data_IF_853705637919
#
_entry.id   IF_853705637919
#
_cell.length_a   1.000
_cell.length_b   1.000
_cell.length_c   1.000
_cell.angle_alpha   90.00
_cell.angle_beta   90.00
_cell.angle_gamma   90.00
#
_symmetry.space_group_name_H-M   'P 1'
#
loop_
_entity.id
_entity.type
_entity.pdbx_description
1 polymer ?
#
# COMPACT_ATOMS: atom_id res chain seq x y z
N UNK A 1 -10.97 6.64 17.22
CA UNK A 1 -10.32 7.19 16.26
C UNK A 1 -10.65 7.21 14.81
N UNK A 2 -10.51 6.18 14.52
CA UNK A 2 -10.81 6.16 12.88
C UNK A 2 -12.37 6.25 13.10
N UNK A 3 -13.49 6.10 13.49
CA UNK A 3 -15.19 7.01 13.80
C UNK A 3 -14.87 8.71 13.85
N UNK A 4 -13.61 9.04 14.21
CA UNK A 4 -13.96 10.54 14.65
C UNK A 4 -13.09 10.95 13.77
N UNK A 5 -12.00 10.82 13.09
CA UNK A 5 -11.19 11.48 12.17
C UNK A 5 -10.70 10.76 10.77
N UNK A 6 -11.45 9.60 10.67
CA UNK A 6 -10.80 8.95 10.06
C UNK A 6 -9.72 8.14 9.69
N UNK A 7 -8.60 8.48 10.58
CA UNK A 7 -7.26 7.56 10.69
C UNK A 7 -6.89 6.66 11.55
N UNK A 8 -6.89 5.29 11.10
CA UNK A 8 -6.95 4.28 12.07
C UNK A 8 -5.72 4.33 13.10
N UNK A 9 -6.19 2.91 14.10
CA UNK A 9 -5.22 3.27 15.36
C UNK A 9 -3.89 2.23 14.64
N UNK A 10 -2.89 2.09 15.83
CA UNK A 10 -1.90 1.83 15.67
C UNK A 10 -2.63 0.23 15.89
N UNK A 11 -2.78 -0.03 16.43
CA UNK A 11 -3.82 -1.57 17.06
C UNK A 11 -4.90 -2.33 15.36
N UNK A 12 -4.88 -1.13 14.97
CA UNK A 12 -6.49 -1.39 13.86
C UNK A 12 -4.95 -2.08 12.83
N UNK A 13 -4.28 -1.09 12.51
CA UNK A 13 -2.94 -0.98 11.65
C UNK A 13 -2.12 -2.80 11.52
N UNK A 14 -1.73 -3.08 12.41
CA UNK A 14 -1.10 -3.88 13.09
C UNK A 14 -2.23 -5.38 13.25
N UNK A 15 -3.14 -5.31 12.90
CA UNK A 15 -4.70 -6.23 12.83
C UNK A 15 -4.64 -6.83 11.28
N UNK A 16 -3.96 -6.66 10.51
CA UNK A 16 -4.29 -6.66 8.99
C UNK A 16 -2.42 -7.06 8.61
N UNK A 17 -1.58 -6.69 9.78
CA UNK A 17 0.03 -6.59 9.36
C UNK A 17 0.62 -7.96 8.75
N UNK A 18 1.72 -8.22 8.21
CA UNK A 18 2.17 -9.39 7.51
C UNK A 18 3.22 -9.54 8.52
N UNK A 19 3.47 -10.92 8.79
CA UNK A 19 4.80 -11.23 9.68
C UNK A 19 6.28 -10.60 8.93
N UNK A 20 6.89 -10.37 9.99
CA UNK A 20 8.93 -10.48 9.41
C UNK A 20 9.17 -11.38 8.26
N UNK A 21 9.00 -12.16 8.73
CA UNK A 21 9.32 -13.55 8.25
C UNK A 21 8.78 -12.93 6.35
N UNK A 22 7.25 -12.73 6.30
CA UNK A 22 6.85 -13.37 5.33
C UNK A 22 7.41 -11.45 4.51
N UNK A 23 7.77 -10.51 5.17
CA UNK A 23 7.86 -9.18 4.54
C UNK A 23 9.56 -9.12 4.13
N UNK A 24 10.52 -10.43 4.56
CA UNK A 24 11.68 -10.45 4.18
C UNK A 24 11.48 -11.25 2.39
N UNK A 25 10.66 -12.34 2.56
CA UNK A 25 10.55 -12.97 1.31
C UNK A 25 10.19 -12.29 0.24
N UNK A 26 9.80 -10.71 0.16
CA UNK A 26 9.46 -9.98 -0.83
C UNK A 26 7.76 -9.35 -0.78
N UNK A 27 7.63 -8.25 -1.71
CA UNK A 27 6.39 -7.96 -1.71
C UNK A 27 4.91 -8.39 -1.10
N UNK A 28 4.37 -7.74 -0.39
CA UNK A 28 3.31 -8.42 -0.12
C UNK A 28 2.26 -7.42 0.22
N UNK A 29 1.13 -7.35 -0.27
CA UNK A 29 -0.16 -6.18 -0.17
C UNK A 29 -0.72 -6.66 1.44
N UNK A 30 -0.90 -5.30 1.94
CA UNK A 30 -2.16 -4.87 2.89
C UNK A 30 -2.66 -3.70 2.72
N UNK A 31 -4.19 -3.54 2.93
CA UNK A 31 -4.97 -2.70 2.91
C UNK A 31 -5.74 -2.23 4.41
N UNK A 32 -6.09 -0.86 3.86
CA UNK A 32 -6.61 0.02 5.25
C UNK A 32 -8.12 0.57 5.31
N UNK A 33 -8.37 -0.90 4.57
CA UNK A 33 -10.07 -1.13 4.97
C UNK A 33 -11.13 -1.28 6.13
N UNK A 34 -11.22 -0.95 6.84
CA UNK A 34 -12.06 -1.21 8.48
C UNK A 34 -13.08 -1.31 8.37
N UNK A 35 -14.12 -0.79 6.96
CA UNK A 35 -15.63 -0.52 7.26
C UNK A 35 -16.35 -1.42 6.08
N UNK A 36 -17.48 -1.13 6.40
CA UNK A 36 -18.41 -1.94 5.65
C UNK A 36 -18.73 -1.51 4.30
N UNK A 37 -18.35 -1.74 3.32
CA UNK A 37 -18.04 -1.01 2.06
C UNK A 37 -18.13 -1.99 1.09
N UNK A 38 -19.63 -1.74 0.11
CA UNK A 38 -19.83 -2.92 -0.94
C UNK A 38 -18.46 -2.67 -2.38
N UNK A 39 -17.46 -3.31 -1.66
CA UNK A 39 -16.58 -2.50 -2.29
C UNK A 39 -15.45 -4.14 -3.07
N UNK A 40 -15.69 -4.38 -4.26
CA UNK A 40 -14.62 -5.71 -4.76
C UNK A 40 -13.73 -5.89 -6.04
N UNK A 41 -12.91 -4.59 -6.54
CA UNK A 41 -12.35 -4.47 -7.39
C UNK A 41 -10.67 -5.35 -7.04
N UNK A 42 -10.37 -5.38 -5.69
CA UNK A 42 -9.22 -6.00 -4.98
C UNK A 42 -9.11 -7.48 -5.55
N UNK A 43 -10.71 -7.90 -5.51
CA UNK A 43 -10.75 -9.49 -5.12
C UNK A 43 -10.26 -9.64 -6.61
N UNK A 44 -11.29 -8.92 -7.84
CA UNK A 44 -11.43 -8.94 -8.66
C UNK A 44 -9.79 -8.82 -9.86
N UNK A 45 -9.24 -8.17 -9.05
CA UNK A 45 -7.97 -7.85 -9.90
C UNK A 45 -6.86 -8.68 -9.59
N UNK A 46 -6.86 -9.66 -8.52
CA UNK A 46 -5.58 -10.10 -7.72
C UNK A 46 -5.51 -11.44 -8.92
N UNK A 47 -4.38 -11.95 -9.70
CA UNK A 47 -4.15 -13.08 -10.38
C UNK A 47 -4.03 -14.15 -10.44
N UNK A 48 -3.68 -14.41 -8.70
CA UNK A 48 -3.61 -15.29 -7.66
C UNK A 48 -4.90 -15.70 -6.60
N UNK A 49 -5.94 -15.22 -6.90
CA UNK A 49 -7.05 -15.31 -5.79
C UNK A 49 -6.44 -14.98 -4.49
N UNK A 50 -5.69 -14.16 -4.04
CA UNK A 50 -5.14 -14.08 -3.12
C UNK A 50 -5.93 -13.63 -1.68
N UNK A 51 -7.10 -12.28 -2.89
CA UNK A 51 -7.73 -11.62 -1.70
C UNK A 51 -9.32 -12.19 -1.86
N UNK A 52 -10.13 -12.22 -0.74
CA UNK A 52 -11.05 -12.61 -0.13
C UNK A 52 -11.91 -11.75 0.49
N UNK A 53 -13.39 -12.14 0.36
CA UNK A 53 -14.53 -11.40 0.86
C UNK A 53 -15.24 -12.26 1.62
N UNK A 54 -15.81 -11.77 2.66
CA UNK A 54 -17.24 -13.21 3.11
C UNK A 54 -18.09 -12.54 2.67
N UNK A 55 -18.63 -11.02 2.61
CA UNK A 55 -19.92 -10.89 2.14
C UNK A 55 -19.45 -9.59 0.61
N UNK A 56 -19.92 -9.05 -0.10
CA UNK A 56 -19.95 -7.82 -0.46
C UNK A 56 -19.46 -6.52 0.31
N UNK A 57 -19.61 -6.22 1.43
CA UNK A 57 -19.74 -5.37 1.72
C UNK A 57 -18.37 -5.45 3.24
N UNK A 58 -17.57 -6.95 3.39
CA UNK A 58 -16.88 -6.98 4.65
C UNK A 58 -15.55 -6.53 3.86
N UNK A 59 -14.82 -5.98 4.78
CA UNK A 59 -13.17 -5.86 3.97
C UNK A 59 -12.71 -6.83 3.72
N UNK A 60 -11.70 -7.07 2.99
CA UNK A 60 -11.26 -7.91 1.81
C UNK A 60 -10.07 -8.91 3.59
N UNK A 61 -9.76 -9.79 3.39
CA UNK A 61 -8.84 -10.84 3.44
C UNK A 61 -7.94 -11.01 2.75
N UNK A 62 -6.83 -10.77 2.91
CA UNK A 62 -5.62 -11.22 2.34
C UNK A 62 -4.55 -12.25 2.64
N UNK A 63 -4.85 -13.40 1.83
CA UNK A 63 -3.84 -14.48 2.11
C UNK A 63 -2.19 -14.40 2.02
N UNK A 64 -1.47 -13.98 2.79
CA UNK A 64 -0.12 -13.59 2.28
C UNK A 64 0.67 -14.19 2.07
N UNK A 65 0.73 -15.64 1.74
CA UNK A 65 1.20 -16.79 1.42
C UNK A 65 1.31 -16.77 -0.13
N UNK A 66 0.02 -16.85 -0.93
CA UNK A 66 -0.65 -16.55 -1.96
C UNK A 66 -0.38 -15.36 -2.77
N UNK A 67 -0.26 -14.63 -1.84
CA UNK A 67 0.18 -13.43 -2.47
C UNK A 67 1.63 -12.53 -2.88
N UNK A 68 1.73 -11.94 -4.13
CA UNK A 68 2.89 -12.38 -4.94
C UNK A 68 3.82 -10.85 -5.10
N UNK A 69 3.02 -9.88 -4.33
CA UNK A 69 3.22 -8.96 -4.16
C UNK A 69 3.07 -7.99 -5.74
N UNK A 70 2.59 -8.35 -6.67
CA UNK A 70 2.38 -7.73 -7.82
C UNK A 70 1.41 -6.57 -8.31
N UNK A 71 0.95 -5.99 -7.12
CA UNK A 71 0.44 -4.70 -7.44
C UNK A 71 -0.60 -3.95 -7.88
N UNK A 72 -1.30 -5.24 -8.80
CA UNK A 72 -2.32 -5.19 -9.50
C UNK A 72 -3.62 -4.65 -8.59
N UNK A 73 -3.52 -5.33 -7.24
CA UNK A 73 -4.80 -4.53 -6.17
C UNK A 73 -4.84 -3.27 -6.00
N UNK A 74 -3.45 -2.35 -5.44
CA UNK A 74 -3.10 -1.46 -5.36
C UNK A 74 -3.85 -0.60 -6.59
N UNK A 75 -3.05 -0.92 -7.98
CA UNK A 75 -3.69 -0.12 -8.76
C UNK A 75 -4.85 -0.04 -9.48
N UNK A 76 -5.69 -1.18 -8.71
CA UNK A 76 -7.48 -1.05 -9.17
C UNK A 76 -7.89 -0.69 -8.25
N UNK A 77 -7.49 -0.28 -6.78
CA UNK A 77 -8.22 0.51 -5.36
C UNK A 77 -8.69 1.52 -5.85
N UNK A 78 -10.02 1.63 -5.74
CA UNK A 78 -10.55 3.07 -6.09
C UNK A 78 -10.49 3.99 -4.57
N UNK A 79 -10.38 3.63 -3.92
CA UNK A 79 -10.17 4.11 -2.09
C UNK A 79 -8.69 4.50 -2.06
N UNK A 80 -7.75 4.15 -2.75
CA UNK A 80 -6.20 4.36 -2.45
C UNK A 80 -5.71 3.45 -1.10
N UNK A 81 -6.75 2.61 -0.88
CA UNK A 81 -6.46 2.06 0.67
C UNK A 81 -5.16 0.88 0.77
N UNK A 82 -5.14 0.79 -0.77
CA UNK A 82 -4.02 -1.05 -0.88
C UNK A 82 -2.45 -0.39 -0.84
N UNK A 83 -1.73 -0.98 -0.19
CA UNK A 83 -0.24 -0.52 -0.49
C UNK A 83 0.94 -2.40 -0.23
N UNK A 84 1.81 -2.12 -0.51
CA UNK A 84 2.73 -3.20 -0.45
C UNK A 84 3.81 -2.87 0.49
N UNK A 85 4.09 -4.07 0.75
CA UNK A 85 5.38 -3.68 2.21
C UNK A 85 6.35 -4.85 1.69
N UNK A 86 7.63 -4.48 1.92
CA UNK A 86 8.55 -5.36 2.14
C UNK A 86 9.49 -5.11 2.96
N UNK A 87 10.38 -5.55 3.41
CA UNK A 87 11.80 -6.01 4.11
C UNK A 87 13.09 -5.88 2.83
N UNK A 88 13.89 -5.10 2.92
CA UNK A 88 14.83 -5.30 1.82
C UNK A 88 16.52 -4.75 2.43
N UNK A 89 17.83 -5.45 2.29
CA UNK A 89 18.81 -4.70 2.77
C UNK A 89 19.11 -4.20 4.15
N UNK A 90 18.05 -4.52 5.40
CA UNK A 90 18.08 -3.83 6.32
C UNK A 90 16.54 -2.55 6.51
N UNK A 91 17.19 -1.90 5.17
CA UNK A 91 15.61 -0.91 5.16
C UNK A 91 13.60 -1.56 4.81
N UNK A 92 13.65 -0.64 5.03
CA UNK A 92 11.57 -0.78 4.72
C UNK A 92 11.80 -0.20 3.33
N UNK A 93 10.85 -0.86 2.40
CA UNK A 93 10.23 -0.30 1.43
C UNK A 93 8.31 -0.36 1.41
N UNK A 94 7.85 0.98 1.51
CA UNK A 94 6.48 1.20 1.19
C UNK A 94 6.16 1.54 -0.41
N UNK A 95 5.41 0.49 -0.96
CA UNK A 95 4.72 1.02 -2.30
C UNK A 95 2.93 2.10 -2.21
N UNK A 96 3.08 2.75 -2.52
CA UNK A 96 2.14 3.85 -2.31
C UNK A 96 1.40 3.93 -3.61
N UNK A 97 -0.04 3.79 -3.93
CA UNK A 97 -0.47 4.62 -5.41
C UNK A 97 -0.94 5.85 -5.10
N UNK A 98 -0.37 6.21 -6.75
CA UNK A 98 -0.19 7.76 -6.60
C UNK A 98 -0.87 7.98 -8.46
N UNK A 99 -1.69 9.08 -7.82
CA UNK A 99 -2.57 9.60 -9.08
C UNK A 99 -2.40 10.89 -9.28
N UNK A 100 -1.15 11.81 -8.92
CA UNK A 100 -0.90 12.97 -9.28
C UNK A 100 -0.12 13.07 -10.68
N UNK A 101 -0.39 14.81 -11.40
CA UNK A 101 0.01 14.56 -12.74
C UNK A 101 1.86 14.61 -12.71
N UNK A 102 2.32 14.95 -11.16
CA UNK A 102 3.71 15.44 -10.76
C UNK A 102 4.22 14.12 -10.50
N UNK A 103 4.52 12.85 -11.09
CA UNK A 103 4.92 11.30 -11.11
C UNK A 103 6.81 11.75 -10.43
N UNK A 104 7.19 11.30 -9.14
CA UNK A 104 8.67 11.72 -8.83
C UNK A 104 9.04 10.68 -9.63
N UNK A 105 10.69 11.01 -10.17
CA UNK A 105 11.57 9.72 -10.27
C UNK A 105 12.17 8.75 -9.51
N UNK A 106 12.67 7.66 -10.10
CA UNK A 106 13.87 7.05 -9.12
C UNK A 106 14.98 7.88 -9.04
N UNK A 107 15.03 7.62 -7.68
CA UNK A 107 16.47 8.34 -6.89
C UNK A 107 15.84 9.76 -6.35
N UNK A 108 14.70 10.35 -6.36
CA UNK A 108 14.28 11.26 -5.88
C UNK A 108 13.87 11.66 -4.03
N UNK A 109 14.61 12.63 -3.63
CA UNK A 109 14.49 12.65 -2.24
C UNK A 109 13.20 13.15 -1.97
N UNK A 110 12.47 12.53 -0.90
CA UNK A 110 10.97 12.93 -0.35
C UNK A 110 10.81 13.11 1.22
N UNK A 111 9.47 13.63 1.46
CA UNK A 111 9.34 13.45 2.34
C UNK A 111 8.21 12.27 2.80
N UNK A 112 8.77 11.46 3.47
CA UNK A 112 7.68 10.32 4.14
C UNK A 112 6.04 10.90 5.27
N UNK A 113 5.30 10.59 5.13
CA UNK A 113 4.53 11.50 5.42
C UNK A 113 3.53 10.07 6.27
N UNK A 114 2.99 10.23 7.30
CA UNK A 114 1.71 9.93 8.59
C UNK A 114 0.85 10.25 7.65
N UNK A 115 -0.63 9.11 8.20
CA UNK A 115 -1.96 9.64 7.82
C UNK A 115 -2.49 11.10 8.18
N UNK A 116 -1.95 11.82 8.62
CA UNK A 116 -2.24 12.84 8.87
C UNK A 116 -1.63 14.05 7.92
N UNK A 117 -0.70 13.17 7.26
CA UNK A 117 0.21 14.17 6.21
C UNK A 117 1.39 15.27 6.96
N UNK A 118 1.92 14.50 8.14
CA UNK A 118 3.18 15.41 8.89
C UNK A 118 3.78 14.03 8.63
N UNK A 119 5.55 14.87 8.39
CA UNK A 119 6.38 14.44 8.20
C UNK A 119 7.16 13.66 9.28
N UNK A 120 7.38 12.27 9.07
CA UNK A 120 8.02 11.35 9.74
C UNK A 120 9.55 10.69 9.78
N UNK A 121 9.31 10.91 7.92
CA UNK A 121 11.40 10.67 7.75
C UNK A 121 11.38 11.41 6.45
N UNK A 122 12.83 11.08 6.22
CA UNK A 122 13.37 11.28 5.22
C UNK A 122 13.11 10.01 4.22
N UNK A 123 12.91 9.98 2.90
CA UNK A 123 12.03 9.17 2.53
C UNK A 123 13.57 9.11 0.78
N UNK A 124 13.48 7.69 0.44
CA UNK A 124 13.95 7.63 -1.43
C UNK A 124 12.83 7.17 -1.74
N UNK A 125 12.72 7.98 -3.31
CA UNK A 125 11.91 7.04 -4.39
C UNK A 125 12.99 5.67 -5.22
N UNK A 126 12.65 4.74 -5.06
CA UNK A 126 13.32 3.46 -5.26
C UNK A 126 12.84 2.80 -6.65
N UNK A 127 11.52 2.95 -6.74
CA UNK A 127 10.48 2.14 -7.71
C UNK A 127 9.73 2.92 -8.21
N UNK A 128 9.41 3.32 -9.41
CA UNK A 128 7.91 3.84 -10.12
C UNK A 128 7.38 2.87 -11.43
N UNK A 129 6.14 2.49 -11.17
CA UNK A 129 5.81 1.55 -12.32
C UNK A 129 4.18 1.97 -12.18
N UNK A 130 4.54 1.73 -13.86
CA UNK A 130 3.19 2.54 -14.49
C UNK A 130 2.40 0.77 -14.59
N UNK A 131 1.37 -0.05 -14.25
CA UNK A 131 0.84 -1.05 -14.71
C UNK A 131 0.29 -1.31 -15.93
N UNK A 132 0.67 -1.74 -17.24
CA UNK A 132 -0.14 -1.80 -18.15
C UNK A 132 -1.28 -2.99 -18.03
N UNK A 133 -1.06 -3.81 -17.73
CA UNK A 133 -1.90 -4.93 -17.06
C UNK A 133 -3.47 -4.71 -16.37
N UNK A 134 -4.13 -3.45 -16.29
CA UNK A 134 -4.70 -2.57 -16.35
C UNK A 134 -4.96 -1.83 -17.14
N UNK A 135 -6.35 -2.23 -17.65
CA UNK A 135 -7.11 -1.03 -18.68
C UNK A 135 -6.36 0.33 -19.12
N UNK A 136 -5.96 0.33 -20.56
CA UNK A 136 -5.34 2.36 -20.50
C UNK A 136 -5.74 2.90 -20.06
N UNK A 137 -6.72 3.07 -19.39
CA UNK A 137 -7.28 4.16 -18.64
C UNK A 137 -7.16 3.97 -16.81
N UNK A 138 -6.23 3.12 -16.61
CA UNK A 138 -5.77 3.48 -15.77
C UNK A 138 -4.61 4.10 -15.51
N UNK A 139 -4.82 5.40 -14.66
CA UNK A 139 -3.93 6.69 -14.44
C UNK A 139 -3.06 6.39 -12.85
N UNK A 140 -3.10 5.15 -12.13
CA UNK A 140 -2.25 4.60 -10.97
C UNK A 140 -1.07 4.59 -11.38
N UNK A 141 -0.25 5.18 -10.49
CA UNK A 141 1.04 4.99 -10.65
C UNK A 141 1.53 4.10 -9.61
N UNK A 142 2.47 3.07 -9.45
CA UNK A 142 2.80 2.77 -8.22
C UNK A 142 4.17 3.41 -8.15
N UNK A 143 4.27 3.98 -6.62
CA UNK A 143 5.83 4.85 -5.88
C UNK A 143 6.18 4.01 -4.78
N UNK A 144 7.26 3.03 -5.26
CA UNK A 144 8.04 2.47 -3.70
C UNK A 144 9.35 3.93 -2.92
N UNK A 145 8.62 3.82 -2.09
CA UNK A 145 9.86 4.40 -1.30
C UNK A 145 10.52 3.58 -0.17
N UNK A 146 11.81 3.73 -0.15
CA UNK A 146 12.83 3.07 0.71
C UNK A 146 12.77 4.35 2.20
N UNK A 147 12.12 3.61 2.92
CA UNK A 147 12.24 4.45 4.52
C UNK A 147 12.39 3.55 5.79
N UNK A 148 13.13 4.12 7.23
CA UNK A 148 13.33 3.18 7.90
C UNK A 148 12.39 2.43 8.47
N UNK A 149 13.08 0.91 9.01
CA UNK A 149 12.47 -0.28 9.04
C UNK A 149 11.19 0.24 10.21
N UNK A 150 11.31 1.07 11.27
CA UNK A 150 10.19 1.46 12.12
C UNK A 150 9.17 2.18 12.00
N UNK A 151 9.22 2.65 10.40
CA UNK A 151 8.08 3.35 10.15
C UNK A 151 7.11 2.67 8.97
N UNK A 152 7.27 1.36 8.90
CA UNK A 152 6.54 0.55 7.94
C UNK A 152 4.98 1.15 8.24
N UNK A 153 4.66 0.20 9.59
CA UNK A 153 3.51 0.88 9.59
C UNK A 153 2.70 2.22 9.79
N UNK A 154 3.81 3.03 9.63
CA UNK A 154 3.47 4.79 10.07
C UNK A 154 3.49 5.59 8.38
N UNK A 155 3.94 4.95 7.65
CA UNK A 155 4.52 5.76 6.20
C UNK A 155 3.36 5.54 5.60
N UNK A 156 2.58 6.39 5.18
CA UNK A 156 1.37 5.99 4.17
C UNK A 156 1.61 6.68 2.74
N UNK A 157 1.75 8.02 3.00
CA UNK A 157 2.10 9.15 1.74
C UNK A 157 3.53 9.80 1.66
N UNK A 158 3.59 10.72 0.70
CA UNK A 158 5.07 10.67 0.65
C UNK A 158 4.85 12.88 0.24
N UNK A 159 5.46 13.56 0.00
CA UNK A 159 5.11 15.00 -0.29
C UNK A 159 6.50 15.37 -1.03
N UNK A 160 6.79 15.93 -1.91
CA UNK A 160 8.04 15.85 -3.23
C UNK A 160 8.14 17.21 -2.41
N UNK A 161 9.71 17.36 -2.51
CA UNK A 161 10.39 18.59 -2.04
C UNK A 161 11.02 19.71 -3.45
#
# INVERSE_FOLDING_TARGET
MLEMDGVPTLDDVMGNFPSEERLLKGFVAVHECYQDIPCNPCVESCPVHAISMEKLTSPPVIDFDKCTGCGNCVASCPGLAIFLLSLKNGDAQVTIPYEMINVPEKGEKVDGLDRYGKKVCDAQVVRVVKLPSLDKTSKTTLVTLEIPRELLPVVRSFRRR
#
